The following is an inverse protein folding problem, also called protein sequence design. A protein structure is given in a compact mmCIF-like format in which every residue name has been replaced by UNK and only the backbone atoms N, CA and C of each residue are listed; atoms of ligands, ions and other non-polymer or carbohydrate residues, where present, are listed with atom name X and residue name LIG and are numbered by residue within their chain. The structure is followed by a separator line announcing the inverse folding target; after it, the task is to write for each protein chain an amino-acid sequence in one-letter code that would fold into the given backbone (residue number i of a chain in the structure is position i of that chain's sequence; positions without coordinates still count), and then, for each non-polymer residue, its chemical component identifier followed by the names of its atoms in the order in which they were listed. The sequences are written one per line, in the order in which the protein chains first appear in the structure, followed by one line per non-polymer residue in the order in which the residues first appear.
data_IF_196309258281
#
_entry.id   IF_196309258281
#
_cell.length_a   1.000
_cell.length_b   1.000
_cell.length_c   1.000
_cell.angle_alpha   90.00
_cell.angle_beta   90.00
_cell.angle_gamma   90.00
#
_symmetry.space_group_name_H-M   'P 1'
#
loop_
_entity.id
_entity.type
_entity.pdbx_description
1 polymer ?
#
# COMPACT_ATOMS: atom_id res chain seq x y z
N UNK A 1 -11.57 24.86 -0.24
CA UNK A 1 -11.16 24.68 -1.49
C UNK A 1 -10.83 25.53 -3.01
N UNK A 2 -9.63 25.72 -3.29
CA UNK A 2 -9.82 26.68 -4.34
C UNK A 2 -9.41 26.34 -5.45
N UNK A 3 -10.20 26.64 -6.59
CA UNK A 3 -10.86 26.24 -7.45
C UNK A 3 -9.57 26.56 -8.37
N UNK A 4 -9.16 25.86 -8.69
CA UNK A 4 -7.83 25.67 -9.53
C UNK A 4 -7.84 25.17 -11.29
N UNK A 5 -9.25 26.00 -11.89
CA UNK A 5 -9.17 25.60 -13.36
C UNK A 5 -9.39 26.61 -14.15
N UNK A 6 -9.34 26.29 -15.49
CA UNK A 6 -9.18 27.69 -16.75
C UNK A 6 -7.72 28.74 -16.21
N UNK A 7 -6.77 28.68 -15.86
CA UNK A 7 -5.58 29.34 -15.88
C UNK A 7 -4.81 28.57 -16.61
N UNK A 8 -3.87 29.85 -17.37
CA UNK A 8 -2.59 29.32 -17.58
C UNK A 8 -1.16 29.69 -17.12
N UNK A 9 -0.10 29.04 -16.72
CA UNK A 9 0.50 29.28 -15.98
C UNK A 9 1.64 28.90 -17.01
N UNK A 10 3.31 29.82 -16.59
CA UNK A 10 4.60 29.92 -16.68
C UNK A 10 4.98 28.69 -16.03
N UNK A 11 5.06 28.73 -15.04
CA UNK A 11 5.22 28.20 -13.63
C UNK A 11 4.69 28.39 -12.38
N UNK A 12 4.45 26.95 -12.04
CA UNK A 12 3.91 26.16 -11.04
C UNK A 12 4.96 25.85 -9.57
N UNK A 13 4.81 25.95 -8.25
CA UNK A 13 5.47 25.18 -7.47
C UNK A 13 4.42 24.78 -6.72
N UNK A 14 4.53 23.37 -6.31
CA UNK A 14 3.97 23.17 -5.12
C UNK A 14 5.03 22.27 -4.35
N UNK A 15 4.30 23.06 -3.17
CA UNK A 15 5.06 23.13 -1.76
C UNK A 15 4.32 21.82 -0.97
N UNK A 16 5.48 21.44 -0.02
CA UNK A 16 4.79 20.20 0.94
C UNK A 16 4.00 18.88 -0.23
N UNK A 17 4.90 18.89 -1.42
CA UNK A 17 4.59 17.85 -2.51
C UNK A 17 3.72 16.76 -2.09
N UNK A 18 4.39 15.80 -1.12
CA UNK A 18 4.44 14.33 -0.52
C UNK A 18 3.23 14.45 0.28
N UNK A 19 2.12 15.50 0.59
CA UNK A 19 1.08 15.28 0.92
C UNK A 19 -0.15 15.84 -0.35
N UNK A 20 0.54 16.32 -1.45
CA UNK A 20 -0.40 16.43 -2.35
C UNK A 20 -1.24 15.90 -3.35
N UNK A 21 -2.97 16.08 -3.36
CA UNK A 21 -3.38 15.00 -3.85
C UNK A 21 -2.75 14.38 -5.42
N UNK A 22 -2.60 13.67 -5.71
CA UNK A 22 -1.85 13.05 -7.47
C UNK A 22 -2.97 13.50 -7.98
N UNK A 23 -3.80 13.52 -8.01
CA UNK A 23 -5.51 13.41 -9.25
C UNK A 23 -5.38 14.95 -9.15
N UNK A 24 -5.48 15.93 -8.27
CA UNK A 24 -5.40 17.15 -8.37
C UNK A 24 -4.33 17.88 -9.16
N UNK A 25 -3.25 17.73 -8.74
CA UNK A 25 -1.65 17.92 -9.68
C UNK A 25 -1.54 17.29 -10.96
N UNK A 26 -2.14 16.27 -11.40
CA UNK A 26 -2.24 15.40 -12.79
C UNK A 26 -2.88 16.12 -13.78
N UNK A 27 -4.06 16.24 -12.73
CA UNK A 27 -5.70 16.57 -13.93
C UNK A 27 -5.87 17.92 -13.63
N UNK A 28 -5.56 18.83 -12.61
CA UNK A 28 -6.05 20.03 -12.61
C UNK A 28 -4.64 21.35 -12.95
N UNK A 29 -3.26 20.91 -12.38
CA UNK A 29 -2.64 22.12 -11.91
C UNK A 29 -1.42 21.61 -13.86
N UNK A 30 -1.18 20.31 -13.88
CA UNK A 30 -0.39 19.92 -15.37
C UNK A 30 -0.90 20.50 -16.41
N UNK A 31 -2.14 19.99 -16.68
CA UNK A 31 -2.64 21.06 -17.77
C UNK A 31 -3.06 22.75 -18.34
N UNK A 32 -2.94 23.15 -16.91
CA UNK A 32 -2.30 24.52 -17.09
C UNK A 32 -0.93 25.29 -17.26
N UNK A 33 0.02 24.19 -17.56
CA UNK A 33 0.99 24.43 -18.04
C UNK A 33 1.22 24.24 -19.48
N UNK A 34 0.37 23.29 -20.22
CA UNK A 34 0.80 22.70 -21.56
C UNK A 34 1.03 23.91 -22.24
N UNK A 35 0.31 25.24 -22.43
CA UNK A 35 0.02 26.37 -23.56
C UNK A 35 1.40 26.67 -23.63
N UNK A 36 1.99 26.94 -22.24
CA UNK A 36 3.17 28.01 -21.99
C UNK A 36 4.61 26.88 -21.89
N UNK A 37 4.19 25.58 -22.37
CA UNK A 37 5.09 24.41 -21.83
C UNK A 37 5.55 24.77 -20.52
N UNK A 38 5.11 24.96 -19.60
CA UNK A 38 5.29 25.45 -18.79
C UNK A 38 6.09 24.81 -17.74
N UNK A 39 6.87 24.97 -16.56
CA UNK A 39 7.69 23.93 -15.40
C UNK A 39 6.85 24.32 -14.60
N UNK A 40 7.05 23.05 -13.59
CA UNK A 40 6.51 22.33 -12.20
C UNK A 40 7.39 22.10 -11.68
N UNK A 41 7.69 22.86 -10.24
CA UNK A 41 8.79 22.68 -9.40
C UNK A 41 7.81 22.12 -8.30
N UNK A 42 8.45 20.88 -7.19
CA UNK A 42 7.81 20.35 -6.61
C UNK A 42 8.87 20.44 -5.11
N UNK A 43 8.29 20.91 -3.93
CA UNK A 43 9.39 20.74 -2.92
C UNK A 43 8.42 20.35 -2.00
N UNK A 44 8.97 19.31 -0.75
CA UNK A 44 8.46 18.67 0.10
C UNK A 44 9.72 17.94 1.12
N UNK A 45 9.20 17.15 1.82
CA UNK A 45 10.01 16.07 2.38
C UNK A 45 9.50 14.84 2.39
N UNK A 46 10.76 13.55 3.10
CA UNK A 46 10.21 12.15 2.75
C UNK A 46 9.43 11.86 3.43
N UNK A 47 8.52 10.90 2.70
CA UNK A 47 6.93 10.32 3.82
C UNK A 47 7.13 8.45 3.79
N UNK A 48 6.30 7.87 4.36
CA UNK A 48 5.94 6.48 4.41
C UNK A 48 5.39 6.17 2.68
N UNK A 49 5.36 6.93 2.05
CA UNK A 49 3.93 6.52 1.22
C UNK A 49 4.78 6.63 -0.54
N UNK A 50 4.23 6.08 -1.34
CA UNK A 50 4.66 6.28 -2.58
C UNK A 50 3.53 7.35 -3.41
N UNK A 51 3.79 8.94 -2.95
CA UNK A 51 3.28 10.05 -3.83
C UNK A 51 3.56 9.76 -5.00
N UNK A 52 2.92 11.40 -5.53
CA UNK A 52 3.22 12.22 -7.03
C UNK A 52 4.40 12.71 -7.20
N UNK A 53 4.53 13.22 -5.77
CA UNK A 53 6.49 14.06 -5.52
C UNK A 53 7.19 12.55 -5.66
N UNK A 54 7.18 11.45 -4.72
CA UNK A 54 7.84 10.46 -4.90
C UNK A 54 8.50 10.20 -6.09
N UNK A 55 7.42 9.73 -7.13
CA UNK A 55 7.64 9.53 -8.71
C UNK A 55 7.77 10.37 -9.30
N UNK A 56 7.74 11.12 -9.13
CA UNK A 56 8.79 12.41 -10.06
C UNK A 56 10.34 12.62 -9.68
N UNK A 57 10.30 12.57 -8.18
CA UNK A 57 12.36 12.68 -7.90
C UNK A 57 12.53 11.04 -8.27
N UNK A 58 11.89 9.84 -8.37
CA UNK A 58 12.76 8.90 -9.39
C UNK A 58 12.60 9.32 -10.55
N UNK A 59 11.94 10.11 -11.19
CA UNK A 59 11.65 10.28 -12.67
C UNK A 59 12.80 10.87 -12.81
N UNK A 60 13.14 12.39 -12.36
CA UNK A 60 14.28 13.49 -12.18
C UNK A 60 15.74 12.63 -11.56
N UNK A 61 15.65 11.54 -10.98
CA UNK A 61 17.04 10.97 -10.52
C UNK A 61 17.37 10.12 -11.81
N UNK A 62 16.70 9.52 -12.48
CA UNK A 62 16.82 8.75 -13.96
C UNK A 62 17.30 9.99 -15.07
N UNK A 63 16.76 10.77 -14.99
CA UNK A 63 16.65 11.75 -16.05
C UNK A 63 18.09 12.14 -16.05
N UNK A 64 18.65 12.70 -14.36
CA UNK A 64 20.11 13.03 -13.92
C UNK A 64 20.99 12.46 -14.40
N UNK A 65 20.73 11.22 -14.41
CA UNK A 65 21.65 9.99 -14.50
C UNK A 65 22.05 9.88 -15.86
N UNK A 66 20.86 9.54 -16.93
CA UNK A 66 20.73 9.66 -18.23
C UNK A 66 21.23 11.09 -19.24
N UNK A 67 21.78 12.11 -18.35
CA UNK A 67 21.63 13.79 -18.53
C UNK A 67 22.57 13.31 -19.79
N UNK A 68 22.23 14.55 -21.24
CA UNK A 68 23.43 14.92 -21.96
C UNK A 68 23.98 15.78 -21.59
N UNK A 69 25.36 15.91 -22.14
CA UNK A 69 26.76 17.53 -21.93
C UNK A 69 25.38 18.73 -22.10
N UNK A 70 25.17 19.33 -21.55
CA UNK A 70 24.45 20.97 -21.31
C UNK A 70 23.38 20.57 -21.06
N UNK A 71 22.92 19.24 -20.44
CA UNK A 71 21.17 19.35 -19.76
C UNK A 71 21.80 19.87 -17.89
N UNK A 72 20.97 20.30 -17.51
CA UNK A 72 20.85 21.28 -16.19
C UNK A 72 20.42 19.92 -15.35
N UNK A 73 20.41 19.45 -14.03
CA UNK A 73 20.37 18.67 -13.08
C UNK A 73 18.80 19.04 -12.77
N UNK A 74 17.83 18.25 -12.73
CA UNK A 74 16.65 18.16 -12.56
C UNK A 74 15.78 17.62 -11.15
N UNK A 75 17.13 16.88 -10.28
CA UNK A 75 16.65 16.83 -8.79
C UNK A 75 17.20 17.32 -7.78
N UNK A 76 17.48 18.07 -6.89
CA UNK A 76 17.96 18.42 -5.88
C UNK A 76 17.82 17.86 -4.74
N UNK A 77 18.38 17.56 -3.31
CA UNK A 77 18.34 17.31 -2.37
C UNK A 77 19.35 16.87 -1.07
N UNK A 78 18.71 17.97 -0.34
CA UNK A 78 19.72 18.83 0.64
C UNK A 78 19.04 17.41 2.34
N UNK A 79 20.41 16.88 3.08
CA UNK A 79 19.94 16.34 4.30
C UNK A 79 20.43 17.28 5.08
N UNK A 80 20.41 17.04 6.46
CA UNK A 80 20.22 17.90 7.55
C UNK A 80 21.93 18.21 7.82
N UNK A 81 23.43 17.36 7.17
CA UNK A 81 24.45 17.58 6.93
C UNK A 81 24.77 19.01 6.58
N UNK A 82 23.60 18.97 5.37
CA UNK A 82 24.14 19.87 4.16
C UNK A 82 23.47 21.46 5.20
N UNK A 83 22.44 21.64 5.53
CA UNK A 83 21.98 22.51 6.51
C UNK A 83 23.17 23.01 7.50
N UNK A 84 23.11 21.65 8.16
CA UNK A 84 24.08 22.11 9.66
C UNK A 84 25.17 23.20 9.11
N UNK A 85 26.08 22.74 7.77
CA UNK A 85 27.34 23.73 7.32
C UNK A 85 27.40 24.92 7.19
N UNK A 86 26.01 25.79 7.42
CA UNK A 86 25.68 27.13 7.13
C UNK A 86 25.07 27.55 8.43
N UNK A 87 24.49 26.93 9.16
CA UNK A 87 23.69 26.94 10.80
C UNK A 87 23.85 26.07 11.79
N UNK A 88 25.44 26.78 12.34
CA UNK A 88 25.32 25.75 13.70
C UNK A 88 24.52 25.57 14.94
N UNK A 89 23.51 26.33 14.94
CA UNK A 89 22.41 26.44 15.78
C UNK A 89 21.74 25.17 15.76
N UNK A 90 21.60 24.93 14.27
CA UNK A 90 20.92 23.62 13.37
C UNK A 90 21.63 22.63 13.88
N UNK A 91 23.29 22.71 13.42
CA UNK A 91 23.87 21.13 13.81
C UNK A 91 23.90 20.73 15.26
N UNK A 92 23.88 21.99 16.63
CA UNK A 92 23.68 22.02 17.85
C UNK A 92 22.23 20.85 18.34
N UNK A 93 21.57 21.54 17.23
CA UNK A 93 20.14 20.98 17.69
C UNK A 93 19.57 19.66 16.98
N UNK A 94 20.42 19.07 15.84
CA UNK A 94 20.75 17.81 15.41
C UNK A 94 21.31 16.75 16.31
N UNK A 95 22.46 17.38 16.77
CA UNK A 95 23.30 16.63 17.83
C UNK A 95 22.61 16.22 18.99
N UNK A 96 21.78 17.03 19.45
CA UNK A 96 21.01 16.70 20.36
C UNK A 96 19.94 15.77 19.92
N UNK A 97 18.71 15.83 19.17
CA UNK A 97 18.11 14.95 18.53
C UNK A 97 18.58 13.55 18.45
N UNK A 98 19.85 13.03 17.71
CA UNK A 98 20.73 12.03 17.65
C UNK A 98 20.75 11.46 18.87
N UNK A 99 21.04 12.37 19.89
CA UNK A 99 20.98 11.64 21.42
C UNK A 99 19.50 11.25 21.64
N UNK A 100 18.47 12.09 21.57
CA UNK A 100 17.25 12.03 21.88
C UNK A 100 16.04 10.55 20.92
N UNK A 101 16.21 10.72 20.00
CA UNK A 101 15.44 9.90 19.40
C UNK A 101 16.67 8.97 18.88
N UNK A 102 17.56 8.71 18.16
CA UNK A 102 18.56 8.03 17.90
C UNK A 102 18.80 8.18 16.33
N UNK A 103 19.50 8.37 15.53
CA UNK A 103 20.04 8.33 14.37
C UNK A 103 19.85 7.40 13.40
N UNK A 104 19.15 5.83 13.68
CA UNK A 104 18.44 4.70 13.32
C UNK A 104 16.82 4.94 13.57
N UNK A 105 16.83 5.99 14.13
CA UNK A 105 14.91 6.63 14.75
C UNK A 105 14.24 6.44 12.71
N UNK A 106 13.46 5.94 12.34
CA UNK A 106 12.53 6.32 11.35
C UNK A 106 12.65 8.01 11.71
N UNK A 107 11.74 8.22 12.58
CA UNK A 107 11.66 9.74 12.87
C UNK A 107 12.97 10.60 12.64
N UNK A 108 14.01 10.36 12.58
CA UNK A 108 15.33 10.79 12.33
C UNK A 108 15.99 11.00 10.62
N UNK A 109 15.46 9.24 10.56
CA UNK A 109 15.74 9.56 9.02
C UNK A 109 14.84 10.01 8.21
N UNK A 110 13.52 9.85 8.63
CA UNK A 110 12.83 10.50 7.49
C UNK A 110 12.76 12.08 7.74
N UNK A 111 12.51 12.83 8.97
CA UNK A 111 12.77 14.19 9.24
C UNK A 111 14.05 14.86 8.91
N UNK A 112 15.17 14.30 9.05
CA UNK A 112 16.09 14.66 8.39
C UNK A 112 17.70 14.33 7.59
N UNK A 113 17.13 12.97 7.34
CA UNK A 113 17.95 12.70 6.21
C UNK A 113 17.13 12.07 4.54
N UNK A 114 16.26 12.60 4.62
CA UNK A 114 15.30 12.55 3.82
C UNK A 114 14.50 11.27 3.13
N UNK A 115 14.92 10.36 3.90
CA UNK A 115 14.65 8.72 3.91
C UNK A 115 13.17 8.27 3.78
N UNK A 116 12.97 7.91 2.33
CA UNK A 116 11.57 7.19 2.19
C UNK A 116 11.35 5.76 2.98
N UNK A 117 10.33 6.07 3.55
CA UNK A 117 10.19 4.61 4.45
C UNK A 117 8.78 4.21 3.99
N UNK A 118 9.21 3.33 2.88
CA UNK A 118 8.04 2.87 1.86
C UNK A 118 7.29 1.91 2.20
N UNK A 119 8.47 0.72 3.11
CA UNK A 119 7.67 -0.70 3.16
C UNK A 119 7.83 -1.23 4.49
N UNK A 120 7.93 0.33 5.44
CA UNK A 120 7.83 -0.42 7.20
C UNK A 120 6.36 -0.02 7.39
N UNK A 121 6.17 -1.73 7.81
CA UNK A 121 4.74 -1.45 8.69
C UNK A 121 4.28 -2.94 7.10
N UNK A 122 4.63 -3.01 6.13
CA UNK A 122 3.85 -4.10 4.83
C UNK A 122 4.45 -5.79 5.45
N UNK A 123 3.76 -5.91 5.21
CA UNK A 123 4.57 -7.58 5.34
C UNK A 123 5.21 -8.11 4.33
N UNK A 124 5.09 -7.64 3.28
CA UNK A 124 6.07 -7.98 2.02
C UNK A 124 6.33 -7.08 1.33
N UNK A 125 8.09 -6.43 0.33
CA UNK A 125 7.77 -5.61 -0.63
C UNK A 125 7.07 -5.93 -1.93
N UNK A 126 7.08 -4.84 -2.67
CA UNK A 126 6.38 -4.70 -3.64
C UNK A 126 7.39 -5.81 -4.87
N UNK A 127 8.78 -5.54 -4.87
CA UNK A 127 9.70 -5.94 -5.45
C UNK A 127 9.47 -7.81 -5.31
N UNK A 128 9.28 -8.66 -3.85
CA UNK A 128 9.28 -9.82 -3.36
C UNK A 128 7.85 -10.40 -4.00
N UNK A 129 6.82 -9.50 -3.73
CA UNK A 129 5.33 -10.07 -4.27
C UNK A 129 5.38 -9.93 -5.67
N UNK A 130 6.11 -9.08 -6.68
CA UNK A 130 6.52 -8.90 -8.00
C UNK A 130 7.02 -10.05 -8.51
N UNK A 131 7.64 -10.98 -7.82
CA UNK A 131 8.61 -12.34 -8.01
C UNK A 131 7.41 -13.55 -7.69
N UNK A 132 6.34 -13.24 -6.60
CA UNK A 132 5.67 -14.39 -6.18
C UNK A 132 4.34 -14.58 -7.63
N UNK A 133 4.05 -13.44 -8.09
CA UNK A 133 3.11 -13.17 -9.21
C UNK A 133 3.69 -13.86 -10.50
N UNK A 134 2.59 -14.77 -10.88
CA UNK A 134 2.68 -15.41 -12.71
C UNK A 134 2.17 -14.53 -13.57
N UNK A 135 1.92 -13.68 -14.26
CA UNK A 135 1.00 -13.28 -15.42
C UNK A 135 0.57 -14.20 -16.32
N UNK A 136 0.89 -15.42 -16.35
CA UNK A 136 0.06 -16.36 -16.94
C UNK A 136 -0.96 -16.86 -16.36
N UNK A 137 -1.25 -16.82 -15.14
CA UNK A 137 -2.16 -17.32 -14.25
C UNK A 137 -3.10 -16.48 -14.01
N UNK A 138 -4.85 -16.85 -14.78
CA UNK A 138 -5.91 -15.62 -14.34
C UNK A 138 -6.60 -15.33 -13.50
N UNK A 139 -7.18 -14.90 -13.33
CA UNK A 139 -8.27 -14.83 -12.25
C UNK A 139 -9.26 -16.10 -12.72
N UNK A 140 -9.61 -16.89 -11.29
CA UNK A 140 -10.52 -17.85 -11.74
C UNK A 140 -11.67 -17.57 -10.80
N UNK A 141 -13.04 -17.17 -11.62
CA UNK A 141 -14.13 -16.69 -10.89
C UNK A 141 -14.78 -17.50 -9.69
N UNK A 142 -14.80 -19.05 -10.82
CA UNK A 142 -15.37 -20.04 -10.41
C UNK A 142 -14.60 -21.48 -9.91
N UNK A 143 -14.67 -22.01 -9.21
CA UNK A 143 -13.83 -23.30 -9.19
C UNK A 143 -14.62 -24.48 -8.13
N UNK A 144 -14.52 -25.64 -9.04
CA UNK A 144 -15.71 -26.54 -8.33
C UNK A 144 -15.07 -28.40 -8.02
N UNK A 145 -13.97 -28.42 -8.47
CA UNK A 145 -12.96 -29.51 -8.95
C UNK A 145 -12.31 -30.27 -7.47
N UNK A 146 -11.74 -29.12 -6.81
CA UNK A 146 -11.60 -29.83 -5.63
C UNK A 146 -11.85 -28.72 -4.54
N UNK A 147 -11.91 -28.99 -3.01
CA UNK A 147 -12.14 -27.88 -2.04
C UNK A 147 -10.78 -27.22 -2.04
N UNK A 148 -11.45 -25.09 -1.90
CA UNK A 148 -10.83 -24.63 -1.55
C UNK A 148 -11.02 -23.88 0.01
N UNK A 149 -10.14 -22.72 0.34
CA UNK A 149 -10.14 -21.86 1.70
C UNK A 149 -10.73 -20.34 1.32
N UNK A 150 -11.05 -19.96 1.88
CA UNK A 150 -11.08 -18.85 1.78
C UNK A 150 -10.75 -17.63 2.68
N UNK A 151 -9.86 -16.56 3.07
CA UNK A 151 -9.94 -16.05 3.90
C UNK A 151 -10.54 -14.25 3.86
N UNK A 152 -11.16 -14.07 4.82
CA UNK A 152 -11.55 -12.66 4.92
C UNK A 152 -11.34 -11.44 5.81
N UNK A 153 -10.53 -10.46 5.65
CA UNK A 153 -9.92 -9.24 5.84
C UNK A 153 -11.48 -8.26 6.28
N UNK A 154 -12.02 -7.97 7.06
CA UNK A 154 -13.25 -7.05 7.29
C UNK A 154 -13.00 -5.25 7.62
N UNK A 155 -13.57 -4.79 6.92
CA UNK A 155 -13.32 -3.50 6.78
C UNK A 155 -14.49 -2.90 6.58
N UNK A 156 -14.57 -1.00 5.95
CA UNK A 156 -15.50 -0.67 5.60
C UNK A 156 -15.36 0.90 5.03
N UNK A 157 -15.00 1.56 5.86
CA UNK A 157 -14.70 3.21 5.01
C UNK A 157 -13.12 3.83 5.35
N UNK A 158 -12.23 3.16 6.09
CA UNK A 158 -11.28 3.51 6.06
C UNK A 158 -10.31 2.71 5.00
N UNK A 159 -10.90 1.15 5.19
CA UNK A 159 -10.24 0.42 4.69
C UNK A 159 -10.81 -0.62 3.82
N UNK A 160 -10.69 -1.43 2.84
CA UNK A 160 -11.71 -2.00 1.78
C UNK A 160 -11.87 -3.63 2.76
N UNK A 161 -13.09 -4.26 2.81
CA UNK A 161 -12.89 -5.98 3.25
C UNK A 161 -12.45 -6.55 1.87
N UNK A 162 -11.73 -7.30 2.42
CA UNK A 162 -11.25 -8.68 1.11
C UNK A 162 -11.41 -9.64 1.72
N UNK A 163 -12.02 -10.49 0.70
CA UNK A 163 -12.21 -11.83 0.52
C UNK A 163 -11.19 -12.67 -0.21
N UNK A 164 -10.39 -13.22 0.03
CA UNK A 164 -9.27 -14.05 -0.63
C UNK A 164 -9.72 -15.82 -0.83
N UNK A 165 -9.74 -15.80 -2.53
CA UNK A 165 -9.89 -17.36 -2.32
C UNK A 165 -8.70 -18.28 -2.52
N UNK A 166 -8.60 -19.11 -2.05
CA UNK A 166 -7.62 -20.13 -2.13
C UNK A 166 -7.49 -21.31 -2.58
N UNK A 167 -7.09 -22.25 -3.75
CA UNK A 167 -6.75 -23.55 -3.85
C UNK A 167 -5.69 -23.66 -3.00
N UNK A 168 -5.76 -25.32 -2.68
CA UNK A 168 -4.76 -25.76 -1.73
C UNK A 168 -4.49 -27.05 -2.76
N UNK A 169 -3.14 -27.25 -2.60
CA UNK A 169 -3.02 -29.05 -3.05
C UNK A 169 -2.91 -29.82 -1.71
N UNK A 170 -4.58 -30.17 -1.34
CA UNK A 170 -3.82 -31.16 -0.42
C UNK A 170 -3.04 -32.36 -0.67
N UNK A 171 -3.35 -33.18 -1.96
CA UNK A 171 -2.91 -34.16 -1.84
C UNK A 171 -0.85 -34.82 -2.03
N UNK A 172 -0.40 -33.27 -2.10
CA UNK A 172 1.25 -33.21 -2.31
C UNK A 172 1.60 -32.03 -1.27
N UNK A 173 1.63 -32.53 -0.03
CA UNK A 173 2.57 -31.66 0.90
C UNK A 173 3.87 -31.63 0.45
N UNK A 174 4.57 -30.30 0.84
CA UNK A 174 6.19 -30.38 0.73
C UNK A 174 6.81 -31.38 1.65
N UNK A 175 8.24 -31.02 1.68
CA UNK A 175 9.29 -32.01 3.00
C UNK A 175 9.40 -31.30 3.86
N UNK A 176 8.14 -30.41 4.46
CA UNK A 176 8.29 -29.72 5.84
C UNK A 176 6.57 -29.75 6.26
N UNK A 177 5.99 -30.45 4.63
CA UNK A 177 4.75 -30.37 5.66
C UNK A 177 3.68 -29.02 4.59
N UNK A 178 4.65 -28.60 4.40
CA UNK A 178 3.42 -26.94 3.46
C UNK A 178 2.45 -27.49 2.66
N UNK A 179 1.93 -27.20 2.42
CA UNK A 179 0.90 -27.28 0.72
C UNK A 179 1.10 -26.18 0.11
N UNK A 180 1.12 -26.92 -1.38
CA UNK A 180 1.28 -25.59 -2.12
C UNK A 180 -0.06 -24.84 -2.71
N UNK A 181 -0.36 -23.41 -2.48
CA UNK A 181 -1.50 -22.78 -2.29
C UNK A 181 -1.48 -21.85 -3.39
N UNK A 182 -2.39 -21.50 -4.00
CA UNK A 182 -2.53 -20.51 -5.15
C UNK A 182 -3.80 -19.29 -5.00
N UNK A 183 -3.88 -18.38 -4.98
CA UNK A 183 -4.86 -17.09 -4.76
C UNK A 183 -5.72 -17.57 -6.24
N UNK A 184 -6.86 -17.87 -6.36
CA UNK A 184 -7.62 -17.89 -6.84
C UNK A 184 -8.57 -16.43 -7.70
N UNK A 185 -8.45 -16.12 -6.77
CA UNK A 185 -9.52 -14.56 -6.94
C UNK A 185 -9.46 -14.18 -5.37
N UNK A 186 -10.24 -12.63 -5.82
CA UNK A 186 -10.22 -12.13 -4.52
C UNK A 186 -11.96 -10.59 -4.82
N UNK A 187 -12.21 -10.90 -3.65
CA UNK A 187 -13.12 -10.09 -3.43
C UNK A 187 -12.76 -8.77 -2.88
N UNK A 188 -12.80 -7.30 -3.52
CA UNK A 188 -12.24 -6.60 -3.05
C UNK A 188 -13.93 -5.33 -2.47
N UNK A 189 -14.30 -4.90 -1.21
CA UNK A 189 -15.51 -4.03 -1.37
C UNK A 189 -14.94 -2.88 -0.58
N UNK A 190 -15.00 -1.61 -1.04
CA UNK A 190 -14.61 -0.56 -0.32
C UNK A 190 -16.28 0.32 -0.23
N UNK A 191 -16.02 1.34 1.01
CA UNK A 191 -17.51 1.71 1.77
C UNK A 191 -18.51 1.49 1.65
N UNK A 192 -18.86 0.40 1.31
CA UNK A 192 -20.10 -0.34 1.44
C UNK A 192 -20.75 -0.91 2.31
N UNK A 193 -22.33 -1.02 3.26
CA UNK A 193 -22.73 -1.47 3.78
C UNK A 193 -22.76 -2.66 4.42
N UNK A 194 -22.98 -3.11 5.35
CA UNK A 194 -23.05 -4.07 6.28
C UNK A 194 -23.95 -5.43 5.76
N UNK A 195 -25.09 -5.05 5.41
CA UNK A 195 -25.83 -6.21 4.51
C UNK A 195 -25.36 -6.08 3.30
N UNK A 196 -25.09 -5.37 2.81
CA UNK A 196 -24.65 -5.32 1.33
C UNK A 196 -23.32 -6.20 1.20
N UNK A 197 -22.67 -5.69 2.29
CA UNK A 197 -21.17 -6.61 2.20
C UNK A 197 -21.31 -7.86 2.15
N UNK A 198 -22.41 -8.68 3.22
CA UNK A 198 -22.78 -10.01 3.42
C UNK A 198 -23.47 -10.94 2.23
N UNK A 199 -24.09 -10.35 1.81
CA UNK A 199 -24.69 -10.42 0.16
C UNK A 199 -23.70 -10.79 -0.52
N UNK A 200 -23.02 -9.59 -0.96
CA UNK A 200 -21.89 -9.98 -2.13
C UNK A 200 -20.58 -10.84 -1.47
N UNK A 201 -20.30 -11.12 -0.65
CA UNK A 201 -19.45 -12.01 0.09
C UNK A 201 -20.00 -13.49 -0.34
N UNK A 202 -21.30 -13.78 0.28
CA UNK A 202 -21.84 -14.62 0.09
C UNK A 202 -22.15 -15.34 -1.72
N UNK A 203 -22.57 -14.32 -2.70
CA UNK A 203 -22.64 -14.42 -3.99
C UNK A 203 -21.11 -14.96 -4.29
N UNK A 204 -20.36 -14.32 -4.00
CA UNK A 204 -18.49 -14.37 -4.07
C UNK A 204 -18.39 -16.01 -3.33
N UNK A 205 -18.56 -16.59 -2.37
CA UNK A 205 -18.19 -17.66 -2.00
C UNK A 205 -19.41 -18.97 -2.68
N UNK A 206 -20.14 -18.60 -3.04
CA UNK A 206 -21.22 -19.75 -4.03
C UNK A 206 -20.52 -19.78 -5.06
N UNK A 207 -19.31 -19.41 -5.92
CA UNK A 207 -18.85 -19.18 -6.86
C UNK A 207 -17.67 -20.37 -6.61
N UNK A 208 -17.67 -21.14 -5.58
CA UNK A 208 -16.80 -22.28 -4.99
C UNK A 208 -16.90 -23.08 -4.39
N UNK A 209 -16.68 -24.88 -4.44
CA UNK A 209 -16.49 -25.65 -3.91
C UNK A 209 -15.38 -25.12 -2.13
N UNK A 210 -15.89 -24.59 -1.42
CA UNK A 210 -15.10 -23.66 -0.20
C UNK A 210 -15.53 -24.67 1.09
N UNK A 211 -14.52 -25.12 1.48
CA UNK A 211 -13.97 -26.07 2.36
C UNK A 211 -14.40 -25.07 3.97
N UNK A 212 -13.41 -24.27 4.30
CA UNK A 212 -13.47 -23.38 5.32
C UNK A 212 -13.62 -22.12 5.20
N UNK A 213 -13.86 -21.06 6.11
CA UNK A 213 -13.91 -19.52 5.36
C UNK A 213 -12.94 -18.77 7.07
N UNK A 214 -11.85 -18.94 6.90
CA UNK A 214 -11.32 -17.42 8.14
C UNK A 214 -11.90 -16.30 7.88
N UNK A 215 -11.94 -15.36 9.04
CA UNK A 215 -12.36 -14.43 9.47
C UNK A 215 -11.43 -13.57 10.28
N UNK A 216 -11.00 -12.56 9.95
CA UNK A 216 -10.40 -12.14 11.24
C UNK A 216 -11.90 -10.93 12.17
N UNK A 217 -11.09 -11.72 13.08
CA UNK A 217 -12.03 -11.63 14.44
C UNK A 217 -11.96 -10.36 15.66
N UNK A 218 -10.96 -9.30 14.76
CA UNK A 218 -10.64 -8.39 15.37
C UNK A 218 -11.58 -7.08 15.05
N UNK A 219 -11.73 -6.35 15.92
CA UNK A 219 -12.63 -5.24 16.21
C UNK A 219 -14.30 -5.77 15.57
N UNK A 220 -14.65 -5.14 14.31
CA UNK A 220 -15.73 -5.49 14.04
C UNK A 220 -16.28 -7.05 13.12
N UNK A 221 -14.76 -7.43 13.32
CA UNK A 221 -14.79 -8.69 12.61
C UNK A 221 -15.59 -9.77 13.22
N UNK A 222 -15.27 -10.24 14.09
CA UNK A 222 -16.09 -11.00 15.41
C UNK A 222 -17.34 -11.27 15.31
N UNK A 223 -18.29 -9.82 15.20
CA UNK A 223 -20.05 -10.04 14.58
C UNK A 223 -20.28 -10.40 13.23
N UNK A 224 -19.34 -9.98 12.57
CA UNK A 224 -19.29 -10.72 10.87
C UNK A 224 -19.16 -12.04 10.73
N UNK A 225 -17.98 -12.50 11.51
CA UNK A 225 -18.03 -13.73 11.50
C UNK A 225 -19.85 -15.20 11.79
N UNK A 226 -20.00 -14.10 13.11
CA UNK A 226 -21.42 -14.97 13.64
C UNK A 226 -22.65 -14.92 12.63
N UNK A 227 -22.05 -13.58 12.06
CA UNK A 227 -23.26 -13.27 10.80
C UNK A 227 -23.06 -14.30 9.54
N UNK A 228 -21.72 -14.32 9.12
CA UNK A 228 -21.55 -15.25 8.02
C UNK A 228 -21.44 -16.77 7.77
N UNK A 229 -21.52 -17.52 9.32
CA UNK A 229 -21.75 -18.39 9.86
C UNK A 229 -23.26 -18.91 9.71
N UNK A 230 -24.18 -18.18 9.91
CA UNK A 230 -25.59 -18.14 9.55
C UNK A 230 -25.94 -17.95 7.98
N UNK A 231 -25.11 -17.58 7.42
CA UNK A 231 -25.98 -17.43 6.27
C UNK A 231 -25.23 -18.59 5.07
N UNK A 232 -24.13 -18.79 5.70
CA UNK A 232 -23.28 -20.53 5.10
C UNK A 232 -23.53 -21.64 5.43
N UNK A 233 -24.37 -22.08 6.17
CA UNK A 233 -24.42 -22.93 7.07
C UNK A 233 -23.99 -24.48 6.88
N UNK A 234 -23.91 -24.57 5.21
CA UNK A 234 -22.93 -25.60 4.91
C UNK A 234 -21.06 -25.30 5.01
N UNK A 235 -20.79 -24.05 5.18
CA UNK A 235 -19.19 -24.19 5.35
C UNK A 235 -18.84 -24.25 6.69
N UNK A 236 -17.81 -24.35 7.28
CA UNK A 236 -17.22 -23.93 8.39
C UNK A 236 -16.98 -22.63 9.08
N UNK A 237 -17.54 -22.00 9.63
CA UNK A 237 -17.26 -20.35 9.18
C UNK A 237 -16.10 -20.46 10.73
N UNK A 238 -14.40 -19.97 10.91
CA UNK A 238 -13.90 -19.74 11.68
C UNK A 238 -13.22 -17.96 12.23
N UNK A 239 -13.56 -17.74 13.43
CA UNK A 239 -13.03 -16.62 14.07
C UNK A 239 -11.64 -16.48 14.15
N UNK A 240 -10.63 -15.94 13.55
CA UNK A 240 -9.64 -16.12 13.71
C UNK A 240 -8.69 -14.44 14.27
N UNK A 241 -8.05 -15.02 15.04
CA UNK A 241 -7.34 -13.56 15.98
C UNK A 241 -6.36 -13.27 14.79
N UNK A 242 -6.19 -11.63 14.46
CA UNK A 242 -4.58 -11.47 14.24
C UNK A 242 -4.14 -10.73 14.95
N UNK A 243 -4.21 -10.95 16.38
CA UNK A 243 -2.55 -10.90 17.39
C UNK A 243 -1.67 -11.13 17.34
N UNK A 244 -0.55 -10.65 17.48
CA UNK A 244 0.69 -10.71 16.99
C UNK A 244 1.24 -12.19 17.38
N UNK A 245 1.05 -12.85 18.37
CA UNK A 245 0.83 -14.02 19.22
C UNK A 245 0.67 -15.01 18.39
N UNK A 246 -0.77 -15.04 18.34
CA UNK A 246 -2.14 -16.07 17.23
C UNK A 246 -1.48 -16.48 16.37
N UNK A 247 -0.82 -15.21 15.07
CA UNK A 247 0.21 -14.84 13.98
C UNK A 247 0.76 -15.94 14.08
N UNK A 248 2.37 -15.75 15.62
CA UNK A 248 2.82 -16.39 15.27
C UNK A 248 3.12 -17.92 15.52
N UNK A 249 2.09 -18.51 16.30
CA UNK A 249 1.70 -19.57 16.84
C UNK A 249 1.24 -20.53 15.45
N UNK A 250 0.86 -19.66 14.24
CA UNK A 250 0.34 -20.43 12.81
C UNK A 250 1.81 -20.88 12.48
N UNK A 251 2.77 -20.32 12.55
CA UNK A 251 3.58 -20.48 11.52
C UNK A 251 4.73 -21.10 11.93
N UNK A 252 4.87 -21.91 13.79
CA UNK A 252 5.92 -22.42 14.49
C UNK A 252 5.24 -23.97 14.45
#
# INVERSE_FOLDING_TARGET
KAKIESKTYHFAIVDEAQEADEYVVTKSIKPMLAFNNGTIALTGTATRNKSYFYKMIQFNKRRDINKKRGQRQSHFEYDWRTAAKYNENYGRFISKEKVRIGEDSDEFRMSYLNHWMLEKGMFVTEDRLGRLYDPSMPLVPEWWRTPIIMGIDVARSNDSTVATAVWVDWDHPDGLGFFEHRVLNWLELHDTDWESQYFKIVDFVRNYEVMRVGIDAQGVGGAVAERLALLLPDIEVLSISSDAKAQNERWV
#
